data_IF_503965258476
#
_entry.id   IF_503965258476
#
_cell.length_a   1.000
_cell.length_b   1.000
_cell.length_c   1.000
_cell.angle_alpha   90.00
_cell.angle_beta   90.00
_cell.angle_gamma   90.00
#
_symmetry.space_group_name_H-M   'P 1'
#
loop_
_entity.id
_entity.type
_entity.pdbx_description
1 polymer ?
#
# COMPACT_ATOMS: atom_id res chain seq x y z
N UNK A 1 -37.66 7.76 6.63
CA UNK A 1 -35.50 7.51 6.52
C UNK A 1 -34.93 7.84 5.16
N UNK A 2 -34.15 8.23 4.94
CA UNK A 2 -32.75 8.38 3.57
C UNK A 2 -32.54 6.90 3.63
N UNK A 3 -33.48 6.07 3.00
CA UNK A 3 -32.56 4.42 2.42
C UNK A 3 -31.66 4.95 1.62
N UNK A 4 -30.30 5.00 1.68
CA UNK A 4 -28.93 5.01 1.13
C UNK A 4 -29.51 4.38 -0.42
N UNK A 5 -28.84 5.08 -1.47
CA UNK A 5 -29.46 4.86 -3.13
C UNK A 5 -28.93 3.25 -3.38
N UNK A 6 -27.81 2.97 -3.19
CA UNK A 6 -27.63 1.55 -3.06
C UNK A 6 -28.78 0.30 -2.65
N UNK A 7 -28.81 0.80 -1.01
CA UNK A 7 -29.74 0.03 -0.94
C UNK A 7 -31.34 -0.07 -1.46
N UNK A 8 -31.56 0.96 -1.71
CA UNK A 8 -32.42 1.14 -3.00
C UNK A 8 -32.36 0.63 -3.84
N UNK A 9 -31.27 0.42 -4.46
CA UNK A 9 -31.32 -0.52 -6.16
C UNK A 9 -31.10 -1.89 -5.66
N UNK A 10 -30.77 -1.90 -4.65
CA UNK A 10 -30.59 -4.03 -4.28
C UNK A 10 -32.16 -4.27 -3.68
N UNK A 11 -33.06 -3.21 -3.25
CA UNK A 11 -34.40 -3.59 -2.92
C UNK A 11 -35.56 -3.16 -4.20
N UNK A 12 -34.92 -2.62 -4.71
CA UNK A 12 -35.58 -2.46 -6.29
C UNK A 12 -34.85 -3.45 -7.94
N UNK A 13 -34.32 -4.35 -7.56
CA UNK A 13 -33.40 -5.03 -8.51
C UNK A 13 -34.49 -6.67 -8.30
N UNK A 14 -34.73 -6.54 -9.67
CA UNK A 14 -35.50 -8.14 -9.47
C UNK A 14 -35.42 -9.08 -8.93
N UNK A 15 -34.03 -9.52 -8.62
CA UNK A 15 -33.49 -10.53 -7.59
C UNK A 15 -34.17 -10.50 -6.15
N UNK A 16 -34.08 -9.35 -5.94
CA UNK A 16 -35.06 -9.21 -4.63
C UNK A 16 -36.27 -9.91 -4.35
N UNK A 17 -37.14 -10.27 -5.40
CA UNK A 17 -38.66 -10.69 -5.08
C UNK A 17 -38.21 -12.38 -4.76
N UNK A 18 -37.06 -12.79 -5.20
CA UNK A 18 -36.76 -14.13 -4.54
C UNK A 18 -35.91 -14.30 -3.13
N UNK A 19 -36.94 -14.63 -1.89
CA UNK A 19 -36.19 -14.55 0.11
C UNK A 19 -34.74 -15.61 -0.69
N UNK A 20 -34.58 -16.59 -1.44
CA UNK A 20 -33.62 -17.26 -1.48
C UNK A 20 -32.17 -16.60 -2.13
N UNK A 21 -32.32 -15.42 -2.53
CA UNK A 21 -31.69 -14.96 -3.78
C UNK A 21 -30.38 -14.14 -2.80
N UNK A 22 -29.15 -14.05 -2.93
CA UNK A 22 -27.76 -13.53 -1.97
C UNK A 22 -28.34 -11.83 -2.08
N UNK A 23 -28.98 -11.04 -3.07
CA UNK A 23 -29.43 -10.05 -3.39
C UNK A 23 -30.53 -9.46 -2.26
N UNK A 24 -31.43 -10.34 -1.83
CA UNK A 24 -32.53 -10.71 -0.69
C UNK A 24 -31.82 -10.83 0.28
N UNK A 25 -31.13 -11.77 1.16
CA UNK A 25 -29.95 -11.52 2.31
C UNK A 25 -29.62 -10.13 2.45
N UNK A 26 -28.92 -9.93 1.41
CA UNK A 26 -27.62 -8.95 1.56
C UNK A 26 -28.44 -7.52 2.03
N UNK A 27 -29.97 -7.34 1.32
CA UNK A 27 -30.57 -6.20 1.49
C UNK A 27 -31.02 -6.24 2.86
N UNK A 28 -31.68 -7.45 3.45
CA UNK A 28 -32.27 -7.69 4.24
C UNK A 28 -31.46 -7.33 5.85
N UNK A 29 -29.99 -7.33 5.25
CA UNK A 29 -29.12 -7.65 6.42
C UNK A 29 -29.04 -6.16 6.35
N UNK A 30 -28.24 -5.41 5.41
CA UNK A 30 -28.26 -3.80 5.36
C UNK A 30 -29.46 -3.60 6.22
N UNK A 31 -31.02 -3.68 5.74
CA UNK A 31 -31.96 -3.10 6.60
C UNK A 31 -32.32 -3.12 8.33
N UNK A 32 -31.40 -4.24 8.65
CA UNK A 32 -31.40 -4.50 10.22
C UNK A 32 -30.01 -3.94 10.55
N UNK A 33 -29.10 -3.54 10.08
CA UNK A 33 -27.90 -2.92 10.18
C UNK A 33 -28.21 -1.15 10.53
N UNK A 34 -29.09 -0.91 9.13
CA UNK A 34 -29.58 0.60 9.36
C UNK A 34 -30.44 0.72 10.10
N UNK A 35 -31.08 -0.12 10.44
CA UNK A 35 -32.52 0.25 11.21
C UNK A 35 -32.76 -0.61 11.87
N UNK A 36 -31.79 -0.84 13.18
CA UNK A 36 -31.62 -1.94 14.47
C UNK A 36 -33.41 -1.63 15.47
N UNK A 37 -34.17 -1.75 14.91
CA UNK A 37 -35.09 -1.39 15.65
C UNK A 37 -35.97 -0.50 16.07
N UNK A 38 -36.56 0.42 14.95
CA UNK A 38 -37.49 1.25 15.71
C UNK A 38 -38.21 1.56 14.56
N UNK A 39 -39.89 1.14 14.47
CA UNK A 39 -40.87 1.42 13.65
C UNK A 39 -41.80 1.21 15.18
N UNK A 40 -42.41 2.46 15.37
CA UNK A 40 -43.32 2.69 15.91
C UNK A 40 -44.45 3.52 15.08
N UNK A 41 -45.77 2.97 15.22
CA UNK A 41 -47.20 3.34 14.46
C UNK A 41 -48.13 3.90 15.46
N UNK A 42 -48.51 4.70 14.37
CA UNK A 42 -49.79 5.90 14.74
C UNK A 42 -50.52 5.12 15.32
N UNK A 43 -51.32 5.87 16.00
CA UNK A 43 -53.07 5.22 16.13
C UNK A 43 -53.75 4.59 15.02
N UNK A 44 -53.31 5.38 14.16
CA UNK A 44 -54.01 4.57 12.69
C UNK A 44 -53.21 3.77 12.04
N UNK A 45 -52.36 3.39 12.50
CA UNK A 45 -51.45 2.14 12.06
C UNK A 45 -50.34 3.12 10.59
N UNK A 46 -50.11 3.82 10.95
CA UNK A 46 -49.08 4.40 9.92
C UNK A 46 -47.75 4.02 10.10
N UNK A 47 -46.45 4.36 10.12
CA UNK A 47 -44.84 4.10 10.42
C UNK A 47 -45.31 5.55 10.61
N UNK A 48 -44.49 5.95 12.01
CA UNK A 48 -44.43 6.98 12.60
C UNK A 48 -42.46 6.98 12.10
N UNK A 49 -41.80 8.20 11.93
CA UNK A 49 -40.41 8.44 11.18
C UNK A 49 -39.93 8.14 13.33
N UNK A 50 -38.40 7.62 13.39
CA UNK A 50 -38.53 7.65 14.79
C UNK A 50 -37.21 8.95 14.63
N UNK A 51 -36.91 9.00 15.98
CA UNK A 51 -36.02 10.35 16.74
C UNK A 51 -34.76 10.60 15.79
N UNK A 52 -34.28 9.33 16.09
CA UNK A 52 -33.04 8.74 15.73
C UNK A 52 -33.22 7.81 14.85
N UNK A 53 -32.17 7.23 14.16
CA UNK A 53 -32.24 5.91 13.33
C UNK A 53 -31.34 4.34 13.70
N UNK A 54 -30.55 5.21 15.09
CA UNK A 54 -29.93 4.18 16.05
C UNK A 54 -29.22 4.50 17.14
N UNK A 55 -28.98 3.59 18.27
CA UNK A 55 -28.00 4.30 19.68
C UNK A 55 -26.60 4.20 18.65
N UNK A 56 -25.76 4.74 19.97
CA UNK A 56 -24.38 4.58 19.88
C UNK A 56 -23.73 3.63 19.79
N UNK A 57 -24.14 2.57 20.65
CA UNK A 57 -23.85 1.48 20.68
C UNK A 57 -24.22 0.24 19.14
N UNK A 58 -25.09 0.91 18.98
CA UNK A 58 -26.02 0.16 17.28
C UNK A 58 -25.32 0.49 16.50
N UNK A 59 -24.66 2.06 16.58
CA UNK A 59 -23.66 2.74 15.84
C UNK A 59 -22.68 2.11 15.38
N UNK A 60 -21.64 1.77 16.54
CA UNK A 60 -20.32 0.78 16.32
C UNK A 60 -20.58 -0.61 15.77
N UNK A 61 -21.71 -1.07 16.46
CA UNK A 61 -22.07 -2.45 16.21
C UNK A 61 -22.40 -2.56 14.23
N UNK A 62 -23.07 -1.68 13.87
CA UNK A 62 -23.04 -1.12 12.35
C UNK A 62 -22.09 -1.25 11.79
N UNK A 63 -21.29 -0.06 12.18
CA UNK A 63 -19.80 0.15 11.56
C UNK A 63 -19.01 -1.40 11.44
N UNK A 64 -18.95 -2.42 12.47
CA UNK A 64 -18.35 -3.24 12.34
C UNK A 64 -18.97 -4.44 11.42
N UNK A 65 -19.92 -4.64 11.22
CA UNK A 65 -20.58 -5.50 11.07
C UNK A 65 -20.67 -4.78 9.07
N UNK A 66 -20.55 -3.78 9.12
CA UNK A 66 -20.43 -3.38 7.19
C UNK A 66 -18.46 -3.78 6.86
N UNK A 67 -17.54 -3.57 8.04
CA UNK A 67 -16.72 -3.77 7.54
C UNK A 67 -15.67 -5.35 7.76
N UNK A 68 -16.87 -5.93 8.71
CA UNK A 68 -16.77 -7.36 8.32
C UNK A 68 -17.30 -7.99 7.01
N UNK A 69 -18.41 -7.53 6.89
CA UNK A 69 -18.86 -7.68 5.67
C UNK A 69 -17.90 -7.51 4.16
N UNK A 70 -17.84 -6.54 4.51
CA UNK A 70 -16.35 -5.93 3.58
C UNK A 70 -15.13 -6.89 3.16
N UNK A 71 -14.60 -7.36 4.43
CA UNK A 71 -13.94 -8.19 4.68
C UNK A 71 -13.65 -9.49 3.71
N UNK A 72 -14.95 -10.02 4.15
CA UNK A 72 -15.80 -11.35 3.49
C UNK A 72 -15.65 -11.21 1.52
N UNK A 73 -15.82 -10.12 0.95
CA UNK A 73 -16.53 -9.83 -0.04
C UNK A 73 -14.91 -9.34 -0.99
N UNK A 74 -13.90 -8.74 -0.10
CA UNK A 74 -12.48 -8.48 -0.40
C UNK A 74 -12.14 -9.75 -1.02
N UNK A 75 -11.77 -10.92 0.03
CA UNK A 75 -11.23 -12.10 0.34
C UNK A 75 -11.73 -13.14 -1.03
N UNK A 76 -13.35 -13.15 -1.40
CA UNK A 76 -14.01 -13.50 -2.61
C UNK A 76 -13.56 -13.14 -3.74
N UNK A 77 -13.21 -11.77 -3.89
CA UNK A 77 -12.84 -11.35 -4.99
C UNK A 77 -11.18 -11.25 -4.98
N UNK A 78 -10.33 -11.50 -4.38
CA UNK A 78 -9.18 -11.68 -4.50
C UNK A 78 -8.35 -12.74 -4.74
N UNK A 79 -9.87 -14.19 -4.28
CA UNK A 79 -9.50 -15.50 -5.33
C UNK A 79 -10.38 -15.33 -6.43
N UNK A 80 -11.17 -14.87 -6.90
CA UNK A 80 -11.69 -14.42 -8.35
C UNK A 80 -10.78 -14.16 -9.00
N UNK A 81 -9.91 -13.19 -8.74
CA UNK A 81 -8.93 -12.59 -9.74
C UNK A 81 -7.52 -13.55 -9.72
N UNK A 82 -6.91 -13.91 -8.41
CA UNK A 82 -6.28 -14.76 -8.57
C UNK A 82 -6.18 -16.38 -9.77
N UNK A 83 -7.17 -17.01 -9.18
CA UNK A 83 -8.04 -17.75 -10.28
C UNK A 83 -7.59 -17.93 -11.52
N UNK A 84 -8.23 -16.36 -12.35
CA UNK A 84 -8.76 -15.75 -13.62
C UNK A 84 -7.28 -15.41 -13.82
N UNK A 85 -6.28 -15.19 -13.33
CA UNK A 85 -5.14 -14.15 -13.99
C UNK A 85 -3.87 -14.82 -13.32
N UNK A 86 -3.89 -15.52 -12.02
CA UNK A 86 -2.82 -15.97 -11.14
C UNK A 86 -1.38 -16.03 -11.80
N UNK A 87 -1.34 -17.14 -12.97
CA UNK A 87 -0.55 -17.52 -13.70
C UNK A 87 -0.12 -16.44 -14.58
N UNK A 88 -0.99 -15.42 -14.75
CA UNK A 88 -0.21 -14.31 -16.01
C UNK A 88 0.61 -13.73 -15.20
N UNK A 89 0.00 -13.16 -13.83
CA UNK A 89 1.05 -12.74 -12.94
C UNK A 89 1.84 -12.66 -12.14
N UNK A 90 1.97 -14.35 -12.27
CA UNK A 90 3.55 -14.81 -11.73
C UNK A 90 4.45 -14.71 -13.09
N UNK A 91 3.82 -14.79 -14.24
CA UNK A 91 4.75 -14.79 -15.41
C UNK A 91 5.35 -13.61 -15.55
N UNK A 92 4.84 -12.72 -15.23
CA UNK A 92 5.17 -10.93 -15.12
C UNK A 92 5.86 -10.78 -14.27
N UNK A 93 5.70 -11.41 -13.18
CA UNK A 93 6.41 -10.81 -11.99
C UNK A 93 5.36 -9.34 -11.22
N UNK A 94 4.23 -9.35 -11.49
CA UNK A 94 3.57 -8.99 -11.21
C UNK A 94 2.65 -9.52 -9.91
N UNK A 95 2.78 -8.69 -8.42
CA UNK A 95 2.32 -9.04 -7.10
C UNK A 95 1.01 -8.42 -6.87
N UNK A 96 0.11 -9.08 -7.02
CA UNK A 96 -1.80 -8.40 -7.01
C UNK A 96 -1.69 -8.47 -5.21
N UNK A 97 -1.99 -7.31 -5.02
CA UNK A 97 -2.33 -6.77 -3.64
C UNK A 97 -3.81 -6.37 -3.97
N UNK A 98 -4.84 -6.72 -2.83
CA UNK A 98 -6.48 -6.57 -3.24
C UNK A 98 -6.09 -5.07 -2.68
N UNK A 99 -5.55 -4.78 -1.40
CA UNK A 99 -5.64 -3.47 -1.07
C UNK A 99 -6.17 -2.30 -0.82
N UNK A 100 -4.94 -2.59 -2.77
CA UNK A 100 -4.25 -1.69 -3.77
C UNK A 100 -5.92 -0.75 -4.57
N UNK A 101 -7.06 -1.76 -4.06
CA UNK A 101 -7.69 -1.55 -5.10
C UNK A 101 -9.87 -1.66 -4.34
N UNK A 102 -8.83 -1.16 -2.84
CA UNK A 102 -10.15 -0.59 -1.80
C UNK A 102 -10.37 0.53 -1.98
N UNK A 103 -11.22 1.05 -2.26
CA UNK A 103 -11.94 2.53 -2.31
C UNK A 103 -12.92 3.29 -1.42
N UNK A 104 -13.17 4.24 -0.80
CA UNK A 104 -13.99 4.63 0.40
C UNK A 104 -15.14 4.57 -0.85
N UNK A 105 -16.57 4.08 -0.15
CA UNK A 105 -17.74 4.07 -0.53
C UNK A 105 -18.38 5.52 -0.39
N UNK A 106 -19.84 5.39 -0.87
CA UNK A 106 -20.39 6.28 -0.25
C UNK A 106 -20.69 6.15 1.00
N UNK A 107 -20.72 7.26 1.84
CA UNK A 107 -21.05 7.33 3.51
C UNK A 107 -22.46 6.85 3.59
N UNK A 108 -23.05 6.50 4.85
CA UNK A 108 -23.98 6.18 5.07
C UNK A 108 -24.49 7.00 6.15
N UNK A 109 -25.36 8.01 5.80
CA UNK A 109 -25.57 9.06 7.04
C UNK A 109 -26.89 8.86 7.76
N UNK A 110 -26.56 9.11 9.21
CA UNK A 110 -27.61 8.10 10.51
C UNK A 110 -27.62 9.34 11.25
N UNK A 111 -28.38 9.42 11.98
CA UNK A 111 -28.64 10.13 13.35
C UNK A 111 -28.68 9.23 14.79
N UNK A 112 -27.59 9.20 15.23
CA UNK A 112 -27.55 8.25 16.43
C UNK A 112 -27.74 9.27 17.49
N UNK A 113 -28.67 8.24 18.70
CA UNK A 113 -28.79 8.70 19.66
C UNK A 113 -27.22 8.46 20.56
N UNK A 114 -27.21 9.63 21.08
CA UNK A 114 -26.35 9.70 22.43
C UNK A 114 -26.07 9.31 23.67
N UNK A 115 -25.85 9.22 24.76
CA UNK A 115 -25.60 8.78 25.52
C UNK A 115 -26.45 10.25 26.64
N UNK A 116 -26.08 11.41 26.49
CA UNK A 116 -26.78 12.25 27.24
C UNK A 116 -27.88 12.69 26.01
N UNK A 117 -28.33 11.83 25.43
CA UNK A 117 -30.17 12.13 25.47
C UNK A 117 -30.32 12.92 23.99
N UNK A 118 -29.17 13.29 23.37
CA UNK A 118 -29.16 14.27 21.91
C UNK A 118 -28.97 13.61 20.86
N UNK A 119 -29.50 14.00 19.87
CA UNK A 119 -29.91 13.04 18.23
C UNK A 119 -27.68 14.12 18.18
N UNK A 120 -27.30 12.96 17.30
CA UNK A 120 -26.24 13.69 16.24
C UNK A 120 -26.28 12.73 15.30
N UNK A 121 -25.67 13.46 14.02
CA UNK A 121 -25.23 13.21 12.64
C UNK A 121 -24.38 12.95 12.65
N UNK A 122 -23.99 11.12 11.74
CA UNK A 122 -22.83 10.82 12.01
C UNK A 122 -22.64 9.89 10.49
N UNK A 123 -21.55 9.60 10.20
CA UNK A 123 -21.58 8.55 8.38
C UNK A 123 -21.00 7.39 8.87
N UNK A 124 -21.74 6.44 8.67
CA UNK A 124 -21.24 4.91 8.52
C UNK A 124 -20.01 5.07 7.18
N UNK A 125 -19.01 4.21 7.54
CA UNK A 125 -17.93 4.28 6.30
C UNK A 125 -18.23 2.73 5.50
N UNK A 126 -17.86 3.22 4.27
CA UNK A 126 -18.23 2.29 3.12
C UNK A 126 -17.10 1.80 2.46
N UNK A 127 -16.62 0.81 2.00
CA UNK A 127 -15.73 0.76 0.66
C UNK A 127 -16.56 -0.57 -0.07
N UNK A 128 -15.65 0.02 -0.97
CA UNK A 128 -16.39 -0.94 -2.37
C UNK A 128 -14.51 -0.71 -3.13
N UNK A 129 -14.54 -1.84 -3.92
CA UNK A 129 -13.45 -2.52 -4.79
C UNK A 129 -13.80 -2.10 -6.03
N UNK A 130 -12.88 -1.53 -6.70
CA UNK A 130 -12.86 -0.55 -7.91
C UNK A 130 -11.33 -1.97 -8.90
N UNK A 131 -11.58 -2.93 -8.68
CA UNK A 131 -10.69 -4.08 -9.14
C UNK A 131 -10.51 -3.98 -10.76
N UNK A 132 -9.52 -3.48 -11.88
CA UNK A 132 -10.32 -2.98 -13.23
C UNK A 132 -9.88 -4.49 -14.06
N UNK A 133 -10.58 -4.67 -15.08
CA UNK A 133 -10.24 -5.45 -16.00
C UNK A 133 -8.69 -5.48 -16.59
N UNK A 134 -8.23 -6.97 -16.33
CA UNK A 134 -6.63 -7.07 -16.75
C UNK A 134 -7.08 -7.30 -18.03
N UNK A 135 -5.74 -6.49 -19.11
CA UNK A 135 -5.80 -7.04 -20.37
C UNK A 135 -4.68 -8.04 -20.20
N UNK A 136 -4.60 -9.62 -20.64
CA UNK A 136 -3.97 -10.52 -20.64
C UNK A 136 -3.00 -10.05 -22.14
N UNK A 137 -1.85 -9.66 -22.43
CA UNK A 137 -1.25 -9.49 -23.62
C UNK A 137 -0.08 -10.28 -23.20
N UNK A 138 -0.35 -11.65 -23.68
CA UNK A 138 1.03 -12.17 -23.36
C UNK A 138 1.95 -12.84 -24.51
N UNK A 139 3.25 -12.06 -23.70
CA UNK A 139 4.62 -12.51 -24.42
C UNK A 139 5.45 -13.58 -24.47
N UNK A 140 5.61 -13.96 -25.78
CA UNK A 140 6.53 -14.80 -26.03
C UNK A 140 8.06 -14.63 -26.75
N UNK A 141 8.97 -15.19 -26.65
CA UNK A 141 10.21 -14.75 -26.83
C UNK A 141 10.83 -15.17 -28.18
N UNK A 142 11.22 -15.27 -29.00
CA UNK A 142 11.10 -16.25 -30.47
C UNK A 142 12.89 -15.91 -30.55
N UNK A 143 13.60 -17.11 -31.03
CA UNK A 143 14.97 -17.03 -31.36
C UNK A 143 15.05 -17.24 -32.63
N UNK A 144 15.85 -15.82 -33.47
CA UNK A 144 16.50 -15.51 -34.31
C UNK A 144 17.71 -15.65 -34.52
N UNK A 145 18.40 -16.70 -36.18
CA UNK A 145 19.71 -16.88 -36.79
C UNK A 145 19.55 -16.24 -37.80
N UNK A 146 20.71 -15.76 -38.17
CA UNK A 146 21.02 -15.52 -40.03
C UNK A 146 22.03 -16.93 -39.70
N UNK A 147 21.67 -17.84 -40.95
CA UNK A 147 22.38 -19.04 -41.29
C UNK A 147 23.77 -18.67 -41.94
N UNK A 148 24.83 -18.67 -41.72
CA UNK A 148 25.98 -17.96 -42.10
C UNK A 148 27.42 -18.76 -41.87
N UNK A 149 28.61 -18.25 -42.19
CA UNK A 149 30.01 -18.54 -41.90
C UNK A 149 30.21 -17.85 -40.23
N UNK A 150 29.16 -16.50 -39.95
CA UNK A 150 29.64 -16.10 -38.51
C UNK A 150 28.22 -16.32 -37.58
N UNK A 151 27.77 -17.98 -37.51
CA UNK A 151 26.85 -18.02 -36.41
C UNK A 151 27.50 -19.70 -36.47
N UNK A 152 26.91 -19.91 -34.91
CA UNK A 152 27.33 -21.61 -34.70
C UNK A 152 26.31 -22.22 -34.80
N UNK A 153 26.16 -23.15 -34.91
CA UNK A 153 25.56 -24.63 -35.00
C UNK A 153 24.38 -24.46 -33.87
N UNK A 154 24.83 -24.02 -32.97
CA UNK A 154 23.59 -24.21 -31.88
C UNK A 154 22.80 -23.15 -31.82
N UNK A 155 23.01 -22.10 -32.21
CA UNK A 155 22.27 -20.82 -32.53
C UNK A 155 21.74 -21.10 -33.82
N UNK A 156 22.22 -21.94 -34.95
CA UNK A 156 21.24 -22.52 -36.33
C UNK A 156 20.49 -23.45 -35.93
N UNK A 157 20.25 -24.02 -34.42
CA UNK A 157 19.56 -25.13 -34.00
C UNK A 157 18.68 -24.74 -33.00
N UNK A 158 18.31 -23.28 -32.76
CA UNK A 158 17.65 -22.14 -32.05
C UNK A 158 16.80 -21.89 -32.60
N UNK A 159 16.86 -22.08 -34.02
CA UNK A 159 16.21 -20.54 -34.57
C UNK A 159 15.12 -21.20 -35.06
N UNK A 160 13.67 -20.04 -34.41
CA UNK A 160 12.46 -20.00 -34.52
C UNK A 160 12.31 -21.26 -32.82
N UNK A 161 13.39 -21.11 -32.36
CA UNK A 161 12.77 -22.09 -31.09
C UNK A 161 11.72 -20.66 -29.90
N UNK A 162 10.33 -20.70 -29.73
CA UNK A 162 10.00 -20.13 -29.03
C UNK A 162 10.34 -20.51 -27.48
N UNK A 163 10.00 -19.47 -26.77
CA UNK A 163 10.57 -19.19 -25.42
C UNK A 163 9.06 -18.43 -24.65
N UNK A 164 8.57 -19.45 -23.49
CA UNK A 164 7.32 -18.65 -22.92
C UNK A 164 7.49 -17.92 -21.74
N UNK A 165 8.40 -18.31 -21.24
CA UNK A 165 9.26 -17.12 -20.18
C UNK A 165 10.59 -16.74 -20.29
N UNK A 166 10.88 -15.52 -19.57
CA UNK A 166 12.26 -14.93 -20.00
C UNK A 166 13.61 -15.78 -19.29
N UNK A 167 13.24 -16.07 -18.42
CA UNK A 167 13.79 -17.49 -17.69
C UNK A 167 14.06 -18.47 -18.04
N UNK A 168 13.60 -18.74 -19.56
CA UNK A 168 13.96 -20.32 -20.35
C UNK A 168 14.91 -19.30 -21.51
N UNK A 169 15.20 -17.90 -21.67
CA UNK A 169 16.17 -17.38 -22.61
C UNK A 169 17.15 -17.47 -22.03
N UNK A 170 18.25 -18.33 -22.90
CA UNK A 170 19.56 -18.31 -22.14
C UNK A 170 20.54 -17.17 -23.09
N UNK A 171 21.21 -16.75 -21.51
CA UNK A 171 21.99 -15.27 -21.31
C UNK A 171 22.54 -15.04 -22.58
N UNK A 172 21.90 -13.50 -23.29
CA UNK A 172 22.37 -12.50 -23.88
C UNK A 172 24.05 -12.32 -23.37
N UNK A 173 25.17 -11.87 -23.84
CA UNK A 173 25.37 -11.71 -25.01
C UNK A 173 26.16 -13.15 -25.51
N UNK A 174 25.49 -14.01 -26.26
CA UNK A 174 25.41 -15.47 -26.59
C UNK A 174 27.10 -15.74 -27.18
N UNK A 175 27.53 -14.71 -28.38
CA UNK A 175 28.93 -15.49 -28.61
C UNK A 175 29.50 -14.36 -29.46
N UNK A 176 30.78 -13.93 -29.09
CA UNK A 176 31.39 -13.05 -30.01
C UNK A 176 31.26 -13.22 -31.57
N UNK A 177 30.99 -12.22 -32.42
CA UNK A 177 30.38 -12.19 -33.76
C UNK A 177 29.17 -13.39 -34.24
N UNK A 178 28.27 -13.96 -33.25
CA UNK A 178 27.67 -14.99 -33.71
C UNK A 178 26.04 -13.78 -33.98
N UNK A 179 25.30 -13.67 -35.47
CA UNK A 179 24.35 -13.14 -35.61
C UNK A 179 22.97 -13.80 -34.98
N UNK A 180 23.00 -13.77 -33.77
CA UNK A 180 21.45 -14.29 -33.36
C UNK A 180 20.49 -13.46 -32.31
N UNK A 181 19.41 -12.88 -32.77
CA UNK A 181 18.85 -12.30 -31.57
C UNK A 181 17.23 -12.97 -31.20
N UNK A 182 16.95 -12.39 -30.17
CA UNK A 182 15.51 -12.88 -29.34
C UNK A 182 14.71 -11.54 -29.86
N UNK A 183 13.47 -12.19 -30.42
CA UNK A 183 12.72 -10.90 -30.66
C UNK A 183 11.84 -11.36 -29.63
N UNK A 184 10.91 -10.26 -28.84
CA UNK A 184 10.11 -10.39 -27.66
C UNK A 184 8.52 -9.80 -28.97
N UNK A 185 8.03 -11.07 -28.41
CA UNK A 185 6.65 -10.16 -29.66
C UNK A 185 5.24 -10.68 -28.60
N UNK A 186 4.05 -9.39 -28.49
CA UNK A 186 3.46 -9.61 -27.76
C UNK A 186 1.91 -10.16 -28.48
N UNK A 187 1.02 -11.15 -27.98
CA UNK A 187 0.21 -11.54 -28.70
C UNK A 187 -1.23 -10.49 -28.16
N UNK A 188 -1.95 -11.19 -29.35
CA UNK A 188 -3.29 -10.24 -28.83
C UNK A 188 -4.39 -11.88 -28.00
N UNK A 189 -5.54 -11.66 -27.50
CA UNK A 189 -6.37 -12.84 -27.19
C UNK A 189 -6.54 -13.71 -28.00
N UNK A 190 -6.03 -13.74 -29.69
CA UNK A 190 -6.21 -14.93 -30.70
C UNK A 190 -5.08 -15.41 -30.88
N UNK A 191 -3.93 -15.27 -29.70
CA UNK A 191 -2.51 -15.32 -30.64
C UNK A 191 -1.62 -14.95 -31.65
N UNK A 192 -2.50 -13.80 -31.81
CA UNK A 192 -2.13 -12.81 -33.08
C UNK A 192 -0.75 -12.26 -32.60
N UNK A 193 0.16 -12.20 -33.23
CA UNK A 193 1.31 -10.75 -33.44
C UNK A 193 0.46 -9.85 -33.12
N UNK A 194 0.57 -8.49 -31.91
CA UNK A 194 0.53 -6.80 -32.30
C UNK A 194 1.65 -6.37 -32.49
N UNK A 195 2.74 -6.45 -32.20
CA UNK A 195 3.84 -5.91 -31.41
C UNK A 195 4.88 -6.53 -31.43
N UNK A 196 6.10 -5.84 -31.54
CA UNK A 196 7.16 -6.98 -31.03
C UNK A 196 9.00 -6.20 -31.56
N UNK A 197 9.42 -6.60 -30.30
CA UNK A 197 10.85 -5.49 -30.12
C UNK A 197 11.71 -6.88 -30.17
N UNK A 198 13.36 -6.61 -30.15
CA UNK A 198 14.56 -6.86 -30.09
C UNK A 198 14.42 -7.12 -28.67
N UNK A 199 14.65 -7.86 -28.17
CA UNK A 199 14.91 -8.21 -26.68
C UNK A 199 16.57 -8.31 -26.30
N UNK A 200 16.49 -7.57 -25.71
CA UNK A 200 17.72 -6.75 -24.94
C UNK A 200 18.49 -7.32 -24.19
N UNK A 201 17.91 -8.68 -23.62
CA UNK A 201 18.42 -9.36 -22.30
C UNK A 201 17.68 -8.78 -21.00
N UNK A 202 17.56 -9.68 -20.34
CA UNK A 202 17.71 -9.45 -18.91
C UNK A 202 19.12 -8.63 -18.86
N UNK A 203 19.23 -7.15 -17.93
CA UNK A 203 20.27 -6.37 -17.52
C UNK A 203 20.33 -7.59 -16.33
N UNK A 204 21.58 -8.56 -16.06
CA UNK A 204 21.36 -8.87 -15.21
C UNK A 204 21.05 -8.26 -13.98
N UNK A 205 20.31 -8.71 -13.19
CA UNK A 205 19.53 -8.20 -11.46
C UNK A 205 20.98 -8.03 -10.95
N UNK A 206 21.18 -6.45 -11.00
CA UNK A 206 22.43 -6.49 -10.41
C UNK A 206 22.69 -6.80 -8.95
N UNK A 207 23.84 -7.63 -8.62
CA UNK A 207 23.99 -8.40 -7.22
C UNK A 207 23.00 -7.39 -6.33
N UNK A 208 23.49 -5.90 -6.72
CA UNK A 208 23.03 -4.76 -5.56
C UNK A 208 21.58 -4.60 -5.33
N UNK A 209 20.71 -5.24 -6.41
CA UNK A 209 19.36 -4.75 -6.21
C UNK A 209 18.68 -6.25 -5.76
N UNK A 210 18.81 -7.14 -6.26
CA UNK A 210 18.72 -8.56 -5.62
C UNK A 210 18.97 -8.09 -4.26
N UNK A 211 20.43 -8.22 -3.60
CA UNK A 211 20.74 -8.17 -2.44
C UNK A 211 19.16 -7.21 -1.64
N UNK A 212 18.94 -5.54 -1.78
CA UNK A 212 18.60 -5.05 -1.57
C UNK A 212 17.00 -5.15 -1.61
N UNK A 213 15.93 -6.18 -2.44
CA UNK A 213 15.30 -7.20 -2.65
C UNK A 213 14.98 -8.15 -0.92
N UNK A 214 16.02 -8.63 -0.63
CA UNK A 214 16.18 -9.58 0.13
C UNK A 214 16.17 -9.32 1.62
N UNK A 215 16.85 -7.68 1.51
CA UNK A 215 16.93 -6.58 2.96
C UNK A 215 15.01 -6.02 3.26
N UNK A 216 14.94 -5.63 2.05
CA UNK A 216 13.15 -5.03 1.94
C UNK A 216 12.03 -6.04 1.88
N UNK A 217 11.93 -6.96 2.46
CA UNK A 217 10.71 -7.88 2.63
C UNK A 217 9.84 -6.82 2.99
N UNK A 218 8.48 -7.40 2.69
CA UNK A 218 7.19 -6.54 2.79
C UNK A 218 7.24 -7.20 4.66
N UNK A 219 7.37 -7.86 4.91
CA UNK A 219 7.42 -8.44 7.08
C UNK A 219 8.30 -7.53 7.25
N UNK A 220 9.72 -6.93 6.92
CA UNK A 220 10.39 -5.40 7.07
C UNK A 220 9.84 -4.46 6.98
N UNK A 221 9.38 -3.78 5.43
CA UNK A 221 8.36 -2.49 5.69
C UNK A 221 7.80 -2.48 6.38
N UNK A 222 6.51 -3.60 6.70
CA UNK A 222 5.65 -3.11 7.67
C UNK A 222 6.39 -2.73 9.21
N UNK A 223 6.74 -3.37 10.02
CA UNK A 223 7.42 -3.22 11.01
C UNK A 223 7.75 -2.15 11.02
N UNK A 224 8.92 -1.46 10.02
CA UNK A 224 9.17 -0.10 10.14
C UNK A 224 8.24 0.62 9.85
N UNK A 225 6.96 0.55 9.02
CA UNK A 225 6.27 1.81 9.03
C UNK A 225 5.09 1.67 9.98
N UNK A 226 5.17 0.63 11.23
CA UNK A 226 4.30 0.71 12.60
C UNK A 226 5.68 1.45 13.51
N UNK A 227 6.40 0.68 13.27
CA UNK A 227 7.31 2.09 14.36
C UNK A 227 7.53 3.27 13.87
N UNK A 228 7.15 3.85 12.63
CA UNK A 228 7.34 5.69 12.44
C UNK A 228 6.34 6.16 13.02
N UNK A 229 5.20 5.57 12.83
CA UNK A 229 3.75 6.21 13.02
C UNK A 229 3.35 7.27 12.30
N UNK A 230 2.79 6.85 11.22
CA UNK A 230 2.50 7.46 10.08
C UNK A 230 1.27 8.40 10.38
N UNK A 231 1.35 9.45 9.86
CA UNK A 231 0.45 10.84 10.40
C UNK A 231 -0.39 11.10 9.19
N UNK A 232 -1.45 10.36 8.33
CA UNK A 232 -2.48 10.76 7.26
C UNK A 232 -2.75 12.18 7.39
N UNK A 233 -3.04 12.87 8.42
CA UNK A 233 -3.23 14.28 8.33
C UNK A 233 -2.07 15.16 8.76
N UNK A 234 -2.01 16.20 8.02
CA UNK A 234 -1.16 17.37 8.60
C UNK A 234 -1.24 17.92 9.69
N UNK A 235 0.10 17.63 10.38
CA UNK A 235 0.24 18.05 11.83
C UNK A 235 1.13 19.12 11.87
N UNK A 236 1.53 19.84 12.67
CA UNK A 236 3.39 20.37 13.38
C UNK A 236 4.13 19.23 14.20
N UNK A 237 5.14 19.33 13.79
CA UNK A 237 6.45 18.77 14.03
C UNK A 237 6.90 19.47 15.04
N UNK A 238 7.90 18.97 15.89
CA UNK A 238 8.74 19.35 17.83
C UNK A 238 9.26 20.68 17.48
N UNK A 239 9.70 21.24 15.55
CA UNK A 239 10.23 22.53 15.31
C UNK A 239 8.90 23.39 14.87
N UNK A 240 7.92 23.27 15.11
CA UNK A 240 6.65 23.63 14.59
C UNK A 240 6.36 23.92 12.95
N UNK A 241 6.83 23.05 12.08
CA UNK A 241 6.61 22.93 10.63
C UNK A 241 5.97 21.89 10.47
N UNK A 242 4.87 22.42 9.69
CA UNK A 242 3.49 21.68 9.13
C UNK A 242 3.94 20.86 8.29
N UNK A 243 4.21 19.74 8.42
CA UNK A 243 4.61 18.18 8.23
C UNK A 243 3.17 16.97 7.92
N UNK A 244 3.32 15.94 7.03
CA UNK A 244 2.41 15.08 6.93
C UNK A 244 3.47 13.54 6.79
N UNK A 245 2.68 12.75 6.57
CA UNK A 245 2.19 11.22 6.20
C UNK A 245 3.58 11.15 6.66
N UNK A 246 4.99 10.57 6.33
CA UNK A 246 6.32 9.97 7.43
C UNK A 246 7.48 11.40 7.09
N UNK A 247 7.08 12.24 8.27
CA UNK A 247 8.00 13.30 8.48
C UNK A 247 7.98 14.41 7.44
N UNK A 248 7.49 14.40 6.26
CA UNK A 248 7.32 15.17 5.01
C UNK A 248 6.73 16.38 5.11
N UNK A 249 8.18 17.37 5.45
CA UNK A 249 7.91 18.76 5.84
C UNK A 249 6.97 19.15 4.38
N UNK A 250 5.54 19.95 4.84
CA UNK A 250 5.06 21.15 3.89
C UNK A 250 4.82 22.29 4.11
N UNK A 251 5.30 22.82 4.93
CA UNK A 251 5.22 24.16 5.38
C UNK A 251 5.53 25.19 4.11
N UNK A 252 6.39 24.62 2.93
CA UNK A 252 6.43 25.81 1.30
C UNK A 252 5.03 24.56 0.70
N UNK A 253 4.74 26.24 0.19
CA UNK A 253 3.34 25.49 -0.93
C UNK A 253 3.80 24.35 -1.92
N UNK A 254 4.80 24.75 -2.51
CA UNK A 254 5.35 24.15 -3.41
C UNK A 254 5.46 21.94 -2.99
N UNK A 255 5.77 21.78 -1.86
CA UNK A 255 6.21 20.94 -1.28
C UNK A 255 4.44 19.81 -0.85
N UNK A 256 3.68 21.07 -0.89
CA UNK A 256 2.04 20.32 -0.46
C UNK A 256 1.79 19.82 -1.74
N UNK A 257 1.90 21.29 -3.12
CA UNK A 257 1.26 20.41 -3.89
C UNK A 257 1.46 19.34 -4.83
N UNK A 258 2.64 18.67 -4.59
CA UNK A 258 3.25 17.86 -4.78
C UNK A 258 2.71 16.54 -5.07
N UNK A 259 1.74 16.23 -3.54
CA UNK A 259 0.99 15.60 -3.06
C UNK A 259 -0.65 15.45 -3.43
N UNK A 260 -0.66 13.60 -3.26
CA UNK A 260 -1.85 13.67 -3.84
C UNK A 260 -2.48 13.60 -2.56
N UNK A 261 -3.59 14.83 -2.38
CA UNK A 261 -4.51 14.89 -0.91
C UNK A 261 -5.82 14.70 -1.33
N UNK A 262 -6.32 13.63 -0.35
CA UNK A 262 -7.76 13.75 -0.56
C UNK A 262 -8.09 14.24 0.15
N UNK A 263 -9.58 14.66 -0.04
CA UNK A 263 -10.64 14.90 1.34
C UNK A 263 -11.34 13.73 1.71
N UNK A 264 -11.21 13.37 2.73
CA UNK A 264 -12.21 11.93 3.35
C UNK A 264 -13.68 12.03 3.54
N UNK A 265 -13.54 13.46 3.70
CA UNK A 265 -15.06 14.05 3.74
C UNK A 265 -16.04 13.63 2.37
N UNK A 266 -15.43 13.75 1.01
CA UNK A 266 -15.91 13.83 -0.10
C UNK A 266 -15.17 12.33 -0.82
N UNK A 267 -14.32 12.04 -0.18
CA UNK A 267 -13.73 10.91 -0.99
C UNK A 267 -12.94 11.32 -2.13
N UNK A 268 -12.85 12.82 -2.58
CA UNK A 268 -12.18 13.07 -3.98
C UNK A 268 -10.52 13.91 -3.53
N UNK A 269 -9.72 13.54 -4.47
CA UNK A 269 -8.71 13.90 -4.60
C UNK A 269 -8.99 15.87 -4.67
N UNK A 270 -7.70 16.75 -3.78
CA UNK A 270 -8.08 18.15 -3.70
C UNK A 270 -7.66 18.57 -5.20
N UNK A 271 -8.32 19.15 -6.24
CA UNK A 271 -7.34 20.27 -7.35
C UNK A 271 -6.25 21.03 -6.41
N UNK A 272 -5.27 21.73 -7.29
CA UNK A 272 -4.35 22.82 -6.80
C UNK A 272 -4.85 23.71 -6.32
N UNK A 273 -6.27 24.55 -6.84
CA UNK A 273 -6.71 25.58 -5.96
C UNK A 273 -7.38 25.16 -4.70
N UNK A 274 -7.96 23.85 -3.97
CA UNK A 274 -8.10 24.06 -3.00
C UNK A 274 -6.48 23.39 -2.18
N UNK A 275 -6.36 22.89 -2.73
CA UNK A 275 -4.52 22.66 -1.93
C UNK A 275 -3.97 24.21 -1.57
N UNK A 276 -3.85 25.09 -2.53
CA UNK A 276 -3.25 26.63 -2.25
C UNK A 276 -4.54 26.90 -1.01
N UNK A 277 -5.88 27.00 -1.02
CA UNK A 277 -6.28 27.85 -0.14
C UNK A 277 -6.29 26.83 1.18
N UNK A 278 -6.29 25.67 1.24
CA UNK A 278 -5.95 25.21 2.60
C UNK A 278 -4.29 25.06 2.58
N UNK A 279 -3.56 24.94 2.32
CA UNK A 279 -2.22 25.17 2.44
C UNK A 279 -2.21 26.98 3.63
N UNK A 280 -2.80 27.94 2.41
CA UNK A 280 -2.47 29.41 3.21
C UNK A 280 -3.08 29.42 4.79
N UNK A 281 -4.28 28.88 4.38
CA UNK A 281 -4.94 28.42 5.87
C UNK A 281 -4.42 28.00 6.87
N UNK A 282 -3.35 26.46 6.59
CA UNK A 282 -2.83 26.31 8.03
C UNK A 282 -1.75 26.94 8.45
N UNK A 283 -0.83 27.21 7.20
CA UNK A 283 0.47 28.46 7.72
C UNK A 283 -0.22 29.89 8.45
N UNK A 284 -0.79 30.74 7.68
CA UNK A 284 -1.64 31.35 8.56
C UNK A 284 -2.33 30.93 10.02
N UNK A 285 -2.59 30.13 10.40
CA UNK A 285 -2.88 29.03 11.43
C UNK A 285 -2.43 28.93 12.33
N UNK A 286 -1.06 28.47 11.92
CA UNK A 286 0.36 28.14 12.95
C UNK A 286 0.99 29.67 13.38
N UNK A 287 0.99 30.73 12.37
CA UNK A 287 1.89 31.60 12.18
C UNK A 287 1.22 32.45 13.03
N UNK A 288 -0.26 32.45 13.43
CA UNK A 288 -1.08 32.98 14.28
C UNK A 288 -1.46 32.00 15.70
N UNK A 289 -0.50 31.14 15.84
CA UNK A 289 -0.75 30.29 17.07
C UNK A 289 -2.36 29.46 17.36
N UNK A 290 -3.25 29.30 16.53
CA UNK A 290 -4.28 28.61 16.57
C UNK A 290 -4.65 27.61 15.81
N UNK A 291 -3.66 27.15 15.04
CA UNK A 291 -4.13 25.52 13.86
C UNK A 291 -3.95 24.59 15.02
N UNK A 292 -5.11 23.84 14.68
CA UNK A 292 -5.21 22.64 15.43
C UNK A 292 -4.71 21.27 14.19
N UNK A 293 -4.75 20.15 14.63
CA UNK A 293 -4.59 19.03 13.65
C UNK A 293 -5.70 18.71 13.44
N UNK A 294 -6.54 18.38 14.65
CA UNK A 294 -8.14 17.94 14.09
C UNK A 294 -8.88 18.98 13.13
N UNK A 295 -8.92 20.35 13.09
CA UNK A 295 -9.44 20.75 12.18
C UNK A 295 -8.98 20.47 10.83
N UNK A 296 -8.33 19.51 10.57
CA UNK A 296 -7.87 19.01 8.97
C UNK A 296 -7.61 17.57 9.32
N UNK A 297 -8.10 16.66 9.47
CA UNK A 297 -8.40 15.39 10.33
C UNK A 297 -8.84 14.81 8.69
N UNK A 298 -9.99 15.48 7.98
CA UNK A 298 -10.25 15.47 6.64
C UNK A 298 -9.39 15.27 5.63
N UNK A 299 -7.98 16.24 5.89
CA UNK A 299 -7.38 16.29 4.47
C UNK A 299 -5.96 15.51 5.05
N UNK A 300 -5.85 14.46 4.23
CA UNK A 300 -5.53 13.09 4.16
C UNK A 300 -4.13 12.69 2.49
N UNK A 301 -2.85 12.72 2.90
CA UNK A 301 -2.05 12.53 1.95
C UNK A 301 -2.99 11.04 1.71
N UNK A 302 -2.66 10.86 -0.08
CA UNK A 302 -3.37 9.28 -0.39
C UNK A 302 -2.05 8.14 -0.01
N UNK A 303 -2.95 6.90 0.44
CA UNK A 303 -2.39 5.71 0.93
C UNK A 303 -0.89 5.41 -0.20
N UNK A 304 -0.78 5.64 -1.62
CA UNK A 304 0.14 5.23 -2.13
C UNK A 304 1.16 6.16 -2.35
N UNK A 305 0.42 7.26 -1.97
CA UNK A 305 1.88 8.30 -2.01
C UNK A 305 2.61 8.21 -0.92
N UNK A 306 1.67 7.56 0.33
CA UNK A 306 2.86 7.43 1.35
C UNK A 306 3.60 6.13 1.46
N UNK A 307 2.83 5.39 0.71
CA UNK A 307 4.05 4.02 0.34
C UNK A 307 5.10 4.15 -0.30
N UNK A 308 4.84 4.82 -1.49
CA UNK A 308 5.95 5.60 -2.36
C UNK A 308 7.02 5.88 -1.78
N UNK A 309 6.44 7.13 -0.96
CA UNK A 309 7.48 8.12 -0.48
C UNK A 309 8.24 7.54 0.63
N UNK A 310 7.57 6.03 1.48
CA UNK A 310 8.31 4.98 2.07
C UNK A 310 9.04 4.68 1.70
N UNK A 311 9.27 3.64 0.82
CA UNK A 311 9.85 3.11 -0.03
C UNK A 311 10.93 3.98 -0.73
N UNK A 312 10.71 4.78 -0.93
CA UNK A 312 11.73 5.82 -1.53
C UNK A 312 12.67 5.87 -0.62
N UNK A 313 12.32 6.40 0.54
CA UNK A 313 13.26 6.85 1.67
C UNK A 313 14.03 5.58 2.22
N UNK A 314 13.67 4.80 2.56
CA UNK A 314 13.87 3.40 2.76
C UNK A 314 14.98 2.84 2.03
N UNK A 315 14.75 2.85 0.48
CA UNK A 315 16.24 2.79 -0.61
C UNK A 315 17.31 3.48 -0.20
N UNK A 316 16.91 5.25 0.05
CA UNK A 316 18.08 5.69 -0.17
C UNK A 316 18.47 5.64 1.13
N UNK A 317 17.87 5.20 2.70
CA UNK A 317 19.13 4.85 3.56
C UNK A 317 19.81 3.46 3.83
N UNK A 318 19.04 2.58 2.60
CA UNK A 318 19.88 1.57 2.55
C UNK A 318 20.84 1.92 1.67
N UNK A 319 20.73 1.92 0.76
CA UNK A 319 22.12 2.89 -0.02
C UNK A 319 23.19 4.02 0.56
N UNK A 320 22.82 4.59 1.49
CA UNK A 320 23.59 5.09 1.86
C UNK A 320 24.33 4.59 3.42
N UNK A 321 23.46 3.47 4.01
CA UNK A 321 24.15 2.42 5.02
C UNK A 321 25.01 1.17 3.96
N UNK A 322 24.49 0.61 3.08
CA UNK A 322 25.37 0.23 2.25
C UNK A 322 26.99 0.98 2.09
N UNK A 323 27.45 2.13 1.87
CA UNK A 323 28.08 2.46 1.78
C UNK A 323 28.68 2.86 3.03
N UNK A 324 28.09 3.42 4.27
CA UNK A 324 28.60 3.62 5.62
C UNK A 324 29.66 2.08 6.02
N UNK A 325 28.67 1.06 6.31
CA UNK A 325 29.26 0.22 6.79
C UNK A 325 29.63 -0.98 5.37
N UNK A 326 31.33 -1.20 5.89
CA UNK A 326 31.80 -2.30 5.63
C UNK A 326 31.26 -3.60 5.10
N UNK A 327 31.19 -4.72 4.62
CA UNK A 327 30.56 -5.44 4.26
C UNK A 327 29.00 -5.41 4.75
N UNK A 328 28.45 -4.69 4.30
CA UNK A 328 27.25 -4.90 5.03
C UNK A 328 26.34 -5.78 4.52
N UNK A 329 26.26 -5.97 3.45
CA UNK A 329 25.75 -7.03 2.48
C UNK A 329 25.81 -8.65 2.75
N UNK A 330 27.09 -8.61 3.45
CA UNK A 330 27.60 -10.05 3.82
C UNK A 330 27.23 -10.44 5.35
N UNK A 331 26.53 -9.23 5.71
CA UNK A 331 26.11 -9.84 7.46
C UNK A 331 24.78 -10.66 7.10
N UNK A 332 24.27 -10.95 8.35
CA UNK A 332 22.92 -11.61 8.66
C UNK A 332 21.50 -10.64 7.87
N UNK A 333 20.66 -11.16 7.50
CA UNK A 333 19.55 -10.56 7.13
C UNK A 333 19.05 -9.84 8.32
N UNK A 334 18.72 -10.25 9.39
CA UNK A 334 18.25 -9.71 10.96
C UNK A 334 19.17 -8.40 10.61
N UNK A 335 20.46 -8.53 11.09
CA UNK A 335 21.31 -7.38 11.11
C UNK A 335 21.21 -6.58 10.08
N UNK A 336 21.54 -7.07 8.94
CA UNK A 336 20.89 -5.72 7.98
C UNK A 336 19.73 -5.05 8.04
N UNK A 337 18.63 -5.27 8.46
CA UNK A 337 17.32 -5.04 8.73
C UNK A 337 17.54 -3.98 9.90
N UNK A 338 17.71 -4.59 10.82
CA UNK A 338 18.40 -4.10 12.65
C UNK A 338 18.81 -2.58 12.06
N UNK A 339 19.95 -2.62 11.71
CA UNK A 339 20.52 -1.30 10.79
C UNK A 339 19.90 -0.31 10.17
N UNK A 340 19.59 -0.81 9.20
CA UNK A 340 18.35 -0.13 8.27
C UNK A 340 17.22 0.89 9.23
N UNK A 341 16.41 -0.20 10.21
CA UNK A 341 15.66 0.86 10.67
C UNK A 341 16.37 1.47 11.70
N UNK A 342 17.23 1.04 12.80
CA UNK A 342 18.40 2.24 13.14
C UNK A 342 18.47 3.53 12.23
N UNK A 343 19.31 2.94 11.00
CA UNK A 343 19.12 4.68 10.00
C UNK A 343 18.08 5.17 9.81
N UNK A 344 17.41 4.37 9.55
CA UNK A 344 15.95 5.27 9.07
C UNK A 344 15.89 5.86 10.36
N UNK A 345 15.08 5.54 11.26
CA UNK A 345 14.54 6.15 12.67
C UNK A 345 15.47 7.27 13.03
N UNK A 346 16.81 7.61 12.66
CA UNK A 346 17.72 8.38 13.05
C UNK A 346 18.38 9.21 12.45
N UNK A 347 17.94 9.33 10.86
CA UNK A 347 19.15 9.58 9.88
C UNK A 347 20.35 9.81 9.79
N UNK A 348 21.05 9.46 8.22
CA UNK A 348 22.39 9.30 8.34
C UNK A 348 22.95 9.73 9.02
N UNK A 349 23.03 10.88 9.07
CA UNK A 349 23.97 11.70 10.24
C UNK A 349 24.15 11.34 11.72
N UNK A 350 22.80 11.04 12.41
CA UNK A 350 22.90 10.69 13.64
C UNK A 350 23.26 9.27 13.86
N UNK A 351 22.94 8.77 12.68
CA UNK A 351 23.56 6.92 12.98
C UNK A 351 24.90 6.87 12.25
N UNK A 352 25.81 7.31 13.40
CA UNK A 352 27.12 7.22 12.46
C UNK A 352 28.53 6.57 13.90
N UNK A 353 29.43 6.60 13.24
CA UNK A 353 30.45 5.75 14.72
C UNK A 353 30.93 6.65 15.35
N UNK A 354 30.86 8.31 14.90
CA UNK A 354 30.81 9.56 16.02
C UNK A 354 29.65 9.01 17.36
N UNK A 355 28.38 9.03 16.92
CA UNK A 355 27.25 8.61 18.27
C UNK A 355 27.20 7.42 18.79
N UNK A 356 27.46 6.34 17.97
CA UNK A 356 27.17 5.26 18.34
C UNK A 356 29.25 4.14 18.06
N UNK A 357 30.00 4.56 18.82
CA UNK A 357 31.00 3.87 18.41
C UNK A 357 31.15 2.54 19.00
N UNK A 358 30.37 2.16 20.10
CA UNK A 358 30.28 1.00 20.80
C UNK A 358 29.66 -0.23 19.99
N UNK A 359 28.55 0.38 19.52
CA UNK A 359 28.02 -0.53 17.88
C UNK A 359 28.37 -0.90 17.16
N UNK A 360 29.43 0.57 16.53
CA UNK A 360 30.22 0.25 15.51
C UNK A 360 31.43 -0.63 15.33
N UNK A 361 32.11 -0.87 16.56
CA UNK A 361 32.65 -1.93 17.32
C UNK A 361 32.18 -2.78 17.09
N UNK A 362 30.61 -2.92 17.88
CA UNK A 362 30.59 -4.44 17.84
C UNK A 362 30.13 -4.90 16.48
N UNK A 363 29.48 -4.03 15.37
CA UNK A 363 29.56 -4.43 14.41
C UNK A 363 30.89 -5.22 13.17
N UNK A 364 31.77 -4.32 13.53
CA UNK A 364 33.01 -4.48 13.17
C UNK A 364 33.25 -6.06 13.64
N UNK A 365 33.90 -6.00 14.82
CA UNK A 365 33.62 -7.59 15.59
C UNK A 365 32.57 -8.75 15.35
N UNK A 366 31.32 -8.17 14.48
CA UNK A 366 30.25 -9.48 14.22
C UNK A 366 30.10 -9.63 15.68
N UNK A 367 30.01 -8.80 16.64
CA UNK A 367 29.51 -9.05 18.23
C UNK A 367 28.29 -8.73 18.62
N UNK A 368 27.16 -9.42 17.90
CA UNK A 368 25.97 -9.43 17.48
C UNK A 368 25.52 -8.93 19.33
N UNK A 369 25.42 -10.02 20.14
CA UNK A 369 25.41 -9.68 21.70
C UNK A 369 25.40 -8.28 22.45
N UNK A 370 26.60 -7.37 22.17
CA UNK A 370 27.10 -6.34 22.47
C UNK A 370 26.00 -5.21 21.35
N UNK A 371 25.83 -5.52 20.02
CA UNK A 371 25.63 -4.93 19.19
C UNK A 371 24.03 -4.52 20.02
N UNK A 372 23.18 -5.80 20.34
CA UNK A 372 21.55 -5.61 20.92
C UNK A 372 21.72 -5.17 21.83
N UNK A 373 22.18 -4.95 22.83
CA UNK A 373 22.70 -4.56 23.86
C UNK A 373 22.27 -3.01 24.16
N UNK A 374 23.74 -2.55 22.89
CA UNK A 374 23.74 -0.82 22.34
C UNK A 374 22.59 -0.09 21.70
N UNK A 375 21.97 -1.27 20.45
CA UNK A 375 20.99 -0.90 20.30
C UNK A 375 19.35 -1.00 21.35
N UNK A 376 19.36 -1.65 22.30
CA UNK A 376 18.53 -1.45 22.89
C UNK A 376 17.99 -0.54 24.09
N UNK A 377 19.61 0.41 24.46
CA UNK A 377 19.44 1.83 25.15
C UNK A 377 18.70 2.73 24.85
N UNK A 378 18.28 3.03 23.53
CA UNK A 378 17.97 4.04 23.07
C UNK A 378 16.29 4.86 23.76
N UNK A 379 16.71 5.65 24.90
CA UNK A 379 15.84 5.92 25.62
C UNK A 379 14.46 6.52 25.13
N UNK A 380 14.51 7.47 24.06
CA UNK A 380 13.68 7.91 23.18
C UNK A 380 12.94 7.32 22.12
N UNK A 381 13.13 6.05 22.15
CA UNK A 381 12.78 4.97 21.25
C UNK A 381 11.54 4.22 21.74
N UNK A 382 10.65 4.28 20.92
CA UNK A 382 9.38 3.44 21.60
C UNK A 382 10.22 1.95 22.04
N UNK A 383 9.64 1.55 23.09
CA UNK A 383 10.09 0.14 23.84
C UNK A 383 9.66 -0.59 22.65
N UNK A 384 8.84 -1.13 22.26
CA UNK A 384 8.53 -2.19 21.31
C UNK A 384 9.61 -2.06 19.97
N UNK A 385 9.49 -0.75 19.59
CA UNK A 385 10.47 -1.03 18.57
C UNK A 385 12.31 -1.38 18.95
N UNK A 386 12.31 -1.05 20.13
CA UNK A 386 14.03 -1.33 20.64
C UNK A 386 13.81 -2.19 20.99
N UNK A 387 12.65 -3.52 21.41
CA UNK A 387 12.98 -4.88 21.50
C UNK A 387 12.99 -5.72 20.47
N UNK A 388 12.37 -5.04 19.17
CA UNK A 388 12.17 -5.52 18.19
C UNK A 388 13.98 -5.83 17.26
N UNK A 389 14.61 -4.43 17.32
CA UNK A 389 15.91 -4.12 16.65
C UNK A 389 17.17 -5.17 17.62
N UNK A 390 16.54 -5.36 18.70
CA UNK A 390 17.35 -6.26 19.83
C UNK A 390 17.34 -7.80 19.32
N UNK A 391 16.60 -8.27 19.24
CA UNK A 391 16.08 -9.49 18.61
C UNK A 391 16.41 -9.64 17.32
N UNK A 392 16.36 -8.56 16.84
CA UNK A 392 17.22 -8.97 14.79
C UNK A 392 18.70 -8.82 15.41
N UNK A 393 19.14 -8.33 16.23
CA UNK A 393 20.59 -8.48 16.19
C UNK A 393 21.13 -10.03 16.80
N UNK A 394 19.88 -10.51 17.94
CA UNK A 394 20.30 -11.73 18.65
C UNK A 394 19.86 -12.61 17.74
N UNK A 395 19.12 -12.90 16.86
CA UNK A 395 18.50 -14.03 15.32
C UNK A 395 19.31 -13.86 14.71
N UNK A 396 21.11 -13.13 14.29
CA UNK A 396 21.80 -13.35 13.68
C UNK A 396 22.61 -14.89 14.06
N UNK A 397 21.59 -15.60 13.18
CA UNK A 397 22.83 -17.28 13.33
C UNK A 397 24.20 -17.23 12.01
#
# INVERSE_FOLDING_TARGET
MQTPKFLQELISSPEYGDKNSETYKRATKYMNILYPGTVAFDATGRMMRPEYDMTLEQFYNAQHEIETEFESDKSEAEADVLDTYGDYFETIGFNFDIEEYVVPGTPILVKVLMPGGHVSKRSLETFVLNIPEFKITPKIWIWHSEHGENTCDDCVGNDGTVYETEECISDIPVHPNCRCWVEEVELNEAGKKIDSKVYKGQKPETQKASDMKNILTDKFKNDVMAHEGIRKSPYTDSKGYLTIGIGQNIHKLNDFLKLDIINTNTGTELTEAEKQNIHSKMVSEINNGTFREYDYAHIQISPNQIYNQFNQQLEIAYNELNKKIMNFIDMPISVQQALLDMQFNMGNNRFSERYWPKLFEAIKNKDWKTAAKEASERKDVQKARREWTKRMFLNAN
#
